data_IF_399024448756
#
_entry.id   IF_399024448756
#
_cell.length_a   1.000
_cell.length_b   1.000
_cell.length_c   1.000
_cell.angle_alpha   90.00
_cell.angle_beta   90.00
_cell.angle_gamma   90.00
#
_symmetry.space_group_name_H-M   'P 1'
#
loop_
_entity.id
_entity.type
_entity.pdbx_description
1 polymer ?
#
# COMPACT_ATOMS: atom_id res chain seq x y z
N UNK A 1 -3.96 -91.97 6.64
CA UNK A 1 -5.39 -90.81 6.94
C UNK A 1 -4.49 -89.61 7.60
N UNK A 2 -4.03 -88.88 6.57
CA UNK A 2 -3.32 -87.47 7.02
C UNK A 2 -4.69 -86.84 7.04
N UNK A 3 -4.79 -85.97 8.42
CA UNK A 3 -5.36 -84.44 8.60
C UNK A 3 -4.33 -83.32 8.71
N UNK A 4 -4.22 -82.37 7.28
CA UNK A 4 -3.38 -81.84 7.24
C UNK A 4 -4.26 -80.50 7.35
N UNK A 5 -3.76 -79.50 8.17
CA UNK A 5 -3.80 -78.59 9.45
C UNK A 5 -3.35 -77.00 8.26
N UNK A 6 -4.68 -76.02 7.19
CA UNK A 6 -4.38 -75.64 7.02
C UNK A 6 -3.81 -73.85 7.61
N UNK A 7 -2.77 -73.24 7.46
CA UNK A 7 -2.71 -71.76 8.38
C UNK A 7 -3.48 -71.11 6.95
N UNK A 8 -4.27 -69.97 7.64
CA UNK A 8 -5.07 -69.25 6.81
C UNK A 8 -4.27 -67.88 7.27
N UNK A 9 -3.24 -67.34 6.39
CA UNK A 9 -2.80 -65.89 6.44
C UNK A 9 -3.95 -65.02 5.85
N UNK A 10 -4.18 -64.44 6.70
CA UNK A 10 -4.82 -63.07 6.13
C UNK A 10 -4.30 -61.80 5.34
N UNK A 11 -3.92 -61.95 4.59
CA UNK A 11 -3.30 -60.27 4.20
C UNK A 11 -4.31 -59.25 4.28
N UNK A 12 -4.13 -58.58 5.43
CA UNK A 12 -4.80 -57.38 4.89
C UNK A 12 -4.04 -55.83 3.79
N UNK A 13 -5.13 -55.78 2.90
CA UNK A 13 -4.78 -54.91 1.52
C UNK A 13 -5.16 -53.62 2.76
N UNK A 14 -4.10 -52.78 2.98
CA UNK A 14 -4.53 -51.17 3.11
C UNK A 14 -5.02 -50.67 1.92
N UNK A 15 -6.13 -49.92 1.71
CA UNK A 15 -6.77 -49.55 0.35
C UNK A 15 -6.10 -48.03 1.36
N UNK A 16 -5.34 -47.23 0.05
CA UNK A 16 -5.51 -46.20 0.36
C UNK A 16 -6.16 -45.78 -0.54
N UNK A 17 -7.14 -44.27 0.29
CA UNK A 17 -7.67 -43.48 -0.27
C UNK A 17 -7.07 -42.89 -1.72
N UNK A 18 -7.96 -42.85 -2.96
CA UNK A 18 -7.27 -42.35 -3.81
C UNK A 18 -7.34 -40.59 -3.31
N UNK A 19 -6.11 -40.38 -3.87
CA UNK A 19 -5.36 -38.38 -3.59
C UNK A 19 -6.14 -38.07 -4.29
N UNK A 20 -7.37 -37.33 -4.07
CA UNK A 20 -8.16 -36.23 -4.76
C UNK A 20 -7.01 -35.30 -5.33
N UNK A 21 -6.98 -35.26 -6.26
CA UNK A 21 -6.47 -33.64 -6.35
C UNK A 21 -6.83 -32.80 -6.24
N UNK A 22 -6.01 -31.77 -5.44
CA UNK A 22 -6.74 -30.55 -4.74
C UNK A 22 -6.94 -29.83 -6.13
N UNK A 23 -8.21 -28.82 -6.21
CA UNK A 23 -8.91 -28.25 -7.17
C UNK A 23 -7.84 -27.18 -7.96
N UNK A 24 -7.82 -26.90 -9.21
CA UNK A 24 -6.99 -26.27 -9.84
C UNK A 24 -7.20 -24.78 -9.30
N UNK A 25 -8.34 -24.50 -9.28
CA UNK A 25 -8.74 -23.25 -8.79
C UNK A 25 -10.12 -23.46 -6.93
N UNK A 26 -9.23 -22.88 -6.42
CA UNK A 26 -10.55 -22.96 -4.93
C UNK A 26 -11.33 -22.07 -4.84
N UNK A 27 -12.41 -21.96 -4.60
CA UNK A 27 -13.57 -20.70 -4.38
C UNK A 27 -13.23 -20.28 -2.89
N UNK A 28 -13.63 -19.02 -2.20
CA UNK A 28 -13.46 -18.65 -1.05
C UNK A 28 -14.08 -17.77 -1.39
N UNK A 29 -15.59 -18.03 -0.77
CA UNK A 29 -16.55 -16.53 0.40
C UNK A 29 -15.34 -15.29 0.99
N UNK A 30 -15.89 -14.06 0.84
CA UNK A 30 -15.20 -12.92 1.48
C UNK A 30 -16.25 -12.92 1.80
N UNK A 31 -16.10 -12.65 3.44
CA UNK A 31 -16.94 -12.39 4.48
C UNK A 31 -16.02 -10.79 5.54
N UNK A 32 -17.04 -9.97 5.29
CA UNK A 32 -16.86 -8.75 5.80
C UNK A 32 -17.49 -8.71 7.51
N UNK A 33 -16.63 -8.48 8.32
CA UNK A 33 -17.25 -8.61 10.01
C UNK A 33 -18.49 -7.91 9.51
N UNK A 34 -19.07 -7.76 11.02
CA UNK A 34 -20.52 -6.98 10.80
C UNK A 34 -19.97 -5.15 10.86
N UNK A 35 -20.75 -4.90 10.17
CA UNK A 35 -20.97 -3.57 9.68
C UNK A 35 -19.03 -2.93 9.03
N UNK A 36 -18.65 -4.00 8.53
CA UNK A 36 -17.13 -3.35 7.90
C UNK A 36 -17.60 -3.32 6.40
N UNK A 37 -16.82 -2.35 6.22
CA UNK A 37 -17.02 -2.14 4.52
C UNK A 37 -15.64 -2.72 4.25
N UNK A 38 -14.54 -3.07 4.78
CA UNK A 38 -13.37 -4.00 4.89
C UNK A 38 -12.65 -5.35 5.26
N UNK A 39 -12.09 -5.99 4.37
CA UNK A 39 -11.41 -7.45 5.19
C UNK A 39 -10.03 -7.60 4.45
N UNK A 40 -9.68 -8.54 5.29
CA UNK A 40 -8.23 -8.89 4.76
C UNK A 40 -8.17 -10.64 4.83
N UNK A 41 -7.47 -10.81 3.78
CA UNK A 41 -7.07 -12.64 3.48
C UNK A 41 -5.83 -12.55 3.60
N UNK A 42 -5.63 -13.98 4.74
CA UNK A 42 -3.55 -14.25 3.96
C UNK A 42 -4.20 -15.73 3.51
N UNK A 43 -3.15 -15.99 3.16
CA UNK A 43 -3.54 -16.86 1.64
C UNK A 43 -2.10 -17.28 1.06
N UNK A 44 -2.03 -18.84 0.48
CA UNK A 44 -0.89 -19.14 -0.51
C UNK A 44 -1.46 -19.72 -1.72
N UNK A 45 -0.04 -19.75 -2.94
CA UNK A 45 -0.17 -20.44 -4.01
C UNK A 45 1.25 -21.30 -3.87
N UNK A 46 1.01 -22.36 -4.91
CA UNK A 46 1.49 -23.06 -5.46
C UNK A 46 1.74 -23.75 -7.08
N UNK A 47 2.41 -23.85 -7.75
CA UNK A 47 2.20 -23.89 -9.14
C UNK A 47 0.98 -23.21 -9.89
N UNK A 48 0.58 -24.15 -10.30
CA UNK A 48 -1.09 -23.76 -11.10
C UNK A 48 -2.28 -23.64 -10.41
N UNK A 49 -2.01 -23.43 -9.15
CA UNK A 49 -3.20 -22.95 -7.64
C UNK A 49 -3.38 -21.50 -8.04
N UNK A 50 -4.81 -21.71 -8.24
CA UNK A 50 -5.47 -20.17 -8.49
C UNK A 50 -6.90 -20.61 -7.19
N UNK A 51 -6.93 -19.10 -6.46
CA UNK A 51 -7.55 -19.14 -5.87
C UNK A 51 -9.04 -17.65 -6.13
N UNK A 52 -10.45 -18.38 -6.27
CA UNK A 52 -11.25 -17.11 -6.58
C UNK A 52 -11.64 -16.55 -5.45
N UNK A 53 -11.68 -15.51 -4.60
CA UNK A 53 -12.19 -14.80 -4.01
C UNK A 53 -13.80 -14.21 -4.23
N UNK A 54 -14.51 -14.69 -3.82
CA UNK A 54 -15.85 -14.78 -4.32
C UNK A 54 -16.83 -13.51 -2.99
N UNK A 55 -16.43 -11.92 -4.22
CA UNK A 55 -17.33 -10.93 -3.40
C UNK A 55 -18.49 -10.60 -4.27
N UNK A 56 -19.82 -10.51 -3.34
CA UNK A 56 -20.98 -10.40 -3.19
C UNK A 56 -20.87 -8.39 -3.49
N UNK A 57 -21.49 -7.98 -4.42
CA UNK A 57 -21.17 -6.62 -4.68
C UNK A 57 -22.33 -5.82 -5.44
N UNK A 58 -22.84 -4.52 -5.64
CA UNK A 58 -23.64 -4.29 -6.16
C UNK A 58 -23.14 -3.28 -6.90
N UNK A 59 -23.73 -2.36 -8.22
CA UNK A 59 -23.17 -1.75 -9.36
C UNK A 59 -22.80 -0.25 -8.21
N UNK A 60 -22.16 0.80 -8.90
CA UNK A 60 -22.26 1.93 -8.35
C UNK A 60 -20.79 1.70 -6.95
N UNK A 61 -20.95 0.53 -6.54
CA UNK A 61 -19.86 0.28 -4.95
C UNK A 61 -18.69 0.94 -5.52
N UNK A 62 -17.67 1.48 -4.84
CA UNK A 62 -15.92 1.15 -5.25
C UNK A 62 -15.50 0.16 -4.27
N UNK A 63 -14.59 -0.52 -5.29
CA UNK A 63 -13.75 -1.80 -4.98
C UNK A 63 -12.13 -1.21 -5.04
N UNK A 64 -11.52 -1.51 -3.83
CA UNK A 64 -10.70 -1.34 -3.77
C UNK A 64 -9.72 -2.62 -3.14
N UNK A 65 -8.61 -3.59 -4.27
CA UNK A 65 -8.18 -4.14 -3.62
C UNK A 65 -6.27 -3.74 -3.83
N UNK A 66 -6.08 -4.36 -2.94
CA UNK A 66 -4.21 -4.67 -2.52
C UNK A 66 -4.27 -6.04 -2.88
N UNK A 67 -3.00 -6.18 -3.22
CA UNK A 67 -2.44 -7.49 -3.11
C UNK A 67 -1.10 -7.60 -2.87
N UNK A 68 -0.67 -8.09 -1.76
CA UNK A 68 0.64 -8.26 -1.07
C UNK A 68 1.51 -9.89 -1.14
N UNK A 69 1.86 -9.95 -2.53
CA UNK A 69 2.60 -11.18 -2.21
C UNK A 69 4.38 -11.04 -2.15
N UNK A 70 4.54 -12.44 -1.55
CA UNK A 70 6.61 -12.45 -1.36
C UNK A 70 7.19 -12.86 -2.85
N UNK A 71 6.17 -13.52 -3.70
CA UNK A 71 6.86 -13.79 -5.01
C UNK A 71 6.15 -12.49 -6.19
N UNK A 72 6.93 -11.66 -7.04
CA UNK A 72 6.99 -10.77 -7.82
C UNK A 72 6.33 -11.81 -8.88
N UNK A 73 6.18 -12.51 -9.31
CA UNK A 73 5.53 -13.55 -10.34
C UNK A 73 4.00 -14.18 -9.67
N UNK A 74 3.32 -13.88 -8.78
CA UNK A 74 2.24 -13.57 -8.41
C UNK A 74 1.37 -12.81 -8.72
N UNK A 75 0.04 -12.52 -8.96
CA UNK A 75 -0.91 -11.39 -9.61
C UNK A 75 -2.17 -12.06 -9.07
N UNK A 76 -3.22 -10.38 -9.13
CA UNK A 76 -4.35 -10.93 -9.43
C UNK A 76 -5.47 -10.57 -10.68
N UNK A 77 -6.36 -11.02 -10.88
CA UNK A 77 -7.28 -10.38 -11.79
C UNK A 77 -8.57 -10.25 -11.19
N UNK A 78 -9.35 -9.20 -11.11
CA UNK A 78 -10.46 -8.88 -10.83
C UNK A 78 -11.39 -9.44 -12.53
N UNK A 79 -12.63 -9.97 -11.56
CA UNK A 79 -13.59 -10.79 -13.54
C UNK A 79 -14.97 -10.42 -12.35
N UNK A 80 -15.78 -9.33 -13.32
CA UNK A 80 -17.18 -9.31 -13.08
C UNK A 80 -18.05 -10.46 -13.05
N UNK A 81 -19.53 -10.33 -12.40
CA UNK A 81 -20.32 -11.55 -12.67
C UNK A 81 -20.81 -12.16 -13.83
N UNK A 82 -20.65 -13.18 -14.10
CA UNK A 82 -21.28 -13.64 -15.61
C UNK A 82 -19.82 -13.43 -16.50
N UNK A 83 -19.02 -13.32 -16.48
CA UNK A 83 -17.88 -13.17 -17.29
C UNK A 83 -16.19 -13.69 -16.97
N UNK A 84 -15.75 -13.94 -17.79
CA UNK A 84 -14.23 -14.26 -17.55
C UNK A 84 -13.28 -13.52 -18.35
N UNK A 85 -13.95 -11.95 -19.32
CA UNK A 85 -13.11 -11.19 -19.11
C UNK A 85 -13.51 -9.66 -17.80
N UNK A 86 -11.57 -9.77 -17.50
CA UNK A 86 -11.42 -9.22 -16.46
C UNK A 86 -11.37 -7.84 -16.76
N UNK A 87 -11.97 -7.42 -15.58
CA UNK A 87 -12.26 -5.94 -15.42
C UNK A 87 -10.72 -5.43 -15.35
N UNK A 88 -10.02 -6.25 -14.61
CA UNK A 88 -8.40 -5.73 -14.29
C UNK A 88 -7.61 -6.95 -14.34
N UNK A 89 -6.57 -7.10 -14.68
CA UNK A 89 -5.57 -7.62 -15.12
C UNK A 89 -4.02 -7.19 -14.59
N UNK A 90 -4.00 -7.73 -12.99
CA UNK A 90 -2.83 -7.25 -12.59
C UNK A 90 -0.96 -7.94 -13.22
N UNK A 91 -0.95 -8.80 -13.69
CA UNK A 91 -0.02 -9.17 -14.67
C UNK A 91 0.76 -7.69 -15.80
N UNK A 92 -0.72 -6.95 -16.20
CA UNK A 92 -0.20 -5.70 -17.09
C UNK A 92 -0.50 -4.82 -16.52
N UNK A 93 -1.27 -4.48 -14.91
CA UNK A 93 -1.39 -3.18 -14.17
C UNK A 93 -1.19 -3.07 -12.99
N UNK A 94 -0.30 -4.02 -12.39
CA UNK A 94 -0.13 -4.26 -11.28
C UNK A 94 -0.70 -5.07 -9.93
N UNK A 95 -0.25 -4.60 -8.89
CA UNK A 95 -1.09 -5.41 -7.54
C UNK A 95 -2.51 -4.78 -6.95
N UNK A 96 -2.27 -3.82 -7.45
CA UNK A 96 -3.44 -2.78 -7.14
C UNK A 96 -4.92 -2.55 -7.74
N UNK A 97 -5.71 -2.44 -7.44
CA UNK A 97 -7.24 -2.15 -8.28
C UNK A 97 -8.16 -1.09 -7.17
N UNK A 98 -8.18 -0.06 -8.34
CA UNK A 98 -9.53 1.00 -7.27
C UNK A 98 -10.52 1.76 -8.47
N UNK A 99 -11.44 1.36 -8.29
CA UNK A 99 -12.75 1.45 -9.25
C UNK A 99 -14.51 1.15 -8.58
N UNK A 100 -15.16 1.41 -9.64
CA UNK A 100 -16.57 1.25 -9.56
C UNK A 100 -16.75 0.03 -10.06
N UNK A 101 -17.62 -0.62 -9.89
CA UNK A 101 -18.29 -1.78 -10.12
C UNK A 101 -19.61 -1.44 -10.82
N UNK A 102 -19.15 -2.23 -12.08
CA UNK A 102 -20.14 -1.92 -13.24
C UNK A 102 -21.69 -3.11 -13.46
N UNK A 103 -21.88 -3.61 -12.40
CA UNK A 103 -23.03 -4.50 -12.47
C UNK A 103 -23.04 -5.04 -10.87
N UNK A 104 -24.08 -5.23 -10.45
CA UNK A 104 -24.40 -6.34 -9.24
C UNK A 104 -24.29 -7.96 -9.42
N UNK A 105 -23.58 -8.14 -8.61
CA UNK A 105 -23.62 -9.56 -9.10
C UNK A 105 -22.32 -10.04 -7.79
N UNK A 106 -21.93 -11.28 -8.04
CA UNK A 106 -20.86 -11.91 -7.23
C UNK A 106 -19.29 -11.81 -8.67
N UNK A 107 -18.46 -11.01 -8.20
CA UNK A 107 -17.37 -10.61 -8.37
C UNK A 107 -16.20 -11.54 -7.81
N UNK A 108 -15.01 -11.80 -8.93
CA UNK A 108 -14.14 -12.94 -8.32
C UNK A 108 -12.55 -12.23 -8.65
N UNK A 109 -11.87 -12.26 -7.67
CA UNK A 109 -10.83 -11.72 -7.29
C UNK A 109 -9.86 -13.03 -7.35
N UNK A 110 -9.70 -13.31 -8.95
CA UNK A 110 -8.51 -14.44 -9.09
C UNK A 110 -7.13 -14.27 -8.63
N UNK A 111 -6.62 -14.79 -7.72
CA UNK A 111 -5.19 -15.19 -7.38
C UNK A 111 -4.35 -15.50 -8.12
N UNK A 112 -3.21 -15.99 -8.35
CA UNK A 112 -2.65 -16.59 -9.48
C UNK A 112 -0.88 -16.11 -9.68
N UNK A 113 0.28 -17.29 -9.62
CA UNK A 113 1.10 -17.35 -10.47
C UNK A 113 1.42 -17.19 -11.93
N UNK A 114 2.43 -16.70 -12.56
CA UNK A 114 2.19 -16.35 -14.29
C UNK A 114 2.79 -17.93 -14.73
N UNK A 115 2.61 -17.92 -15.65
CA UNK A 115 2.91 -19.61 -16.20
C UNK A 115 4.48 -20.17 -16.01
N UNK A 116 4.96 -19.31 -16.02
CA UNK A 116 6.82 -19.80 -15.99
C UNK A 116 6.90 -19.80 -14.62
N UNK A 117 6.83 -18.80 -13.24
CA UNK A 117 7.00 -19.65 -12.13
C UNK A 117 5.84 -20.71 -12.08
N UNK A 118 4.78 -20.97 -12.19
CA UNK A 118 3.86 -21.63 -12.26
C UNK A 118 4.49 -23.36 -12.45
N UNK A 119 4.79 -23.40 -13.80
CA UNK A 119 5.62 -24.26 -14.57
C UNK A 119 6.79 -25.46 -13.49
N UNK A 120 7.92 -24.04 -12.87
CA UNK A 120 8.41 -23.74 -11.52
C UNK A 120 7.99 -24.81 -10.43
N UNK A 121 6.30 -24.77 -10.15
CA UNK A 121 6.21 -24.96 -9.49
C UNK A 121 6.01 -24.11 -7.82
N UNK A 122 6.76 -22.92 -8.11
CA UNK A 122 6.94 -21.91 -7.02
C UNK A 122 5.51 -21.48 -6.19
N UNK A 123 6.17 -20.98 -5.23
CA UNK A 123 4.87 -20.13 -4.26
C UNK A 123 5.06 -19.34 -3.90
N UNK A 124 3.80 -18.72 -3.48
CA UNK A 124 3.74 -17.22 -2.90
C UNK A 124 3.05 -17.33 -2.02
N UNK A 125 3.10 -17.02 -0.62
CA UNK A 125 2.68 -16.41 0.06
C UNK A 125 2.13 -15.05 0.26
N UNK A 126 0.78 -14.76 0.44
CA UNK A 126 0.36 -13.34 0.35
C UNK A 126 -0.70 -12.34 1.26
N UNK A 127 -0.66 -11.53 1.69
CA UNK A 127 -1.79 -10.49 2.14
C UNK A 127 -2.84 -9.88 0.89
N UNK A 128 -4.15 -10.05 0.71
CA UNK A 128 -5.18 -9.47 -0.36
C UNK A 128 -6.26 -8.20 1.10
N UNK A 129 -5.95 -7.20 0.70
CA UNK A 129 -6.75 -6.42 1.23
C UNK A 129 -8.04 -6.09 0.13
N UNK A 130 -9.12 -5.92 0.72
CA UNK A 130 -10.17 -5.33 0.48
C UNK A 130 -11.16 -4.67 0.94
N UNK A 131 -11.95 -4.00 0.04
CA UNK A 131 -12.82 -2.35 0.82
C UNK A 131 -13.39 -2.50 -0.51
N UNK A 132 -14.18 -2.36 0.24
CA UNK A 132 -16.21 -2.56 -0.73
C UNK A 132 -16.77 -1.27 -0.19
N UNK A 133 -17.03 -0.07 -1.01
CA UNK A 133 -17.69 1.14 -0.32
C UNK A 133 -18.82 0.97 -1.47
N UNK A 134 -20.13 1.88 -0.20
CA UNK A 134 -20.78 2.46 -1.07
C UNK A 134 -21.15 3.23 -2.27
N UNK A 135 -21.57 2.71 -3.53
CA UNK A 135 -21.42 4.02 -4.34
C UNK A 135 -22.62 5.28 -3.89
N UNK A 136 -22.11 6.31 -4.27
CA UNK A 136 -22.24 7.72 -3.57
C UNK A 136 -22.15 8.30 -1.81
N UNK A 137 -20.90 7.42 -1.24
CA UNK A 137 -20.06 7.70 -0.64
C UNK A 137 -19.11 7.37 -0.54
N UNK A 138 -18.09 7.13 -1.64
CA UNK A 138 -17.07 7.36 -1.98
C UNK A 138 -16.63 8.48 -1.89
N UNK A 139 -15.81 9.36 -1.23
CA UNK A 139 -15.52 10.36 -1.97
C UNK A 139 -14.62 9.40 -3.28
N UNK A 140 -14.52 9.94 -4.04
CA UNK A 140 -13.60 10.43 -5.29
C UNK A 140 -12.39 10.42 -4.10
N UNK A 141 -11.39 10.07 -4.14
CA UNK A 141 -10.76 10.74 -3.16
C UNK A 141 -10.33 12.15 -3.35
N UNK A 142 -11.07 13.02 -2.38
CA UNK A 142 -11.10 14.43 -3.34
C UNK A 142 -10.45 15.18 -3.12
N UNK A 143 -10.22 15.48 -4.34
CA UNK A 143 -8.76 15.85 -5.02
C UNK A 143 -8.46 16.99 -4.26
N UNK A 144 -6.65 16.31 -3.47
CA UNK A 144 -6.66 17.19 -2.01
C UNK A 144 -6.09 18.40 -2.39
N UNK A 145 -6.99 19.46 -2.37
CA UNK A 145 -6.60 21.00 -2.33
C UNK A 145 -6.61 21.41 -1.13
N UNK A 146 -5.20 21.93 -0.76
CA UNK A 146 -4.99 23.33 0.25
C UNK A 146 -4.51 24.19 0.16
N UNK A 147 -4.54 25.60 0.46
CA UNK A 147 -3.97 26.81 0.65
C UNK A 147 -3.28 26.96 1.73
N UNK A 148 -2.14 27.56 1.84
CA UNK A 148 -1.42 27.56 3.01
C UNK A 148 -0.52 28.50 2.73
N UNK A 149 -0.36 29.50 3.89
CA UNK A 149 -0.17 30.75 4.18
C UNK A 149 1.02 31.36 4.80
N UNK A 150 1.94 31.91 4.91
CA UNK A 150 2.48 31.88 6.23
C UNK A 150 4.31 33.59 5.35
N UNK A 151 4.01 34.48 6.19
CA UNK A 151 5.22 35.05 6.12
C UNK A 151 5.25 35.74 4.47
N UNK A 152 3.67 36.17 4.15
CA UNK A 152 3.15 36.47 2.80
C UNK A 152 3.54 35.51 1.51
N UNK A 153 3.68 34.37 1.92
CA UNK A 153 4.28 33.30 0.62
C UNK A 153 3.04 32.12 0.49
N UNK A 154 2.64 32.19 -0.12
CA UNK A 154 1.24 31.45 -0.44
C UNK A 154 1.69 29.93 -1.39
N UNK A 155 1.00 28.88 -1.07
CA UNK A 155 1.05 27.74 -1.88
C UNK A 155 -0.58 27.43 -1.88
N UNK A 156 -1.23 27.04 -3.21
CA UNK A 156 -2.17 26.39 -3.98
C UNK A 156 -1.94 24.99 -3.76
N UNK A 157 -1.86 24.03 -3.37
CA UNK A 157 -1.29 22.25 -3.41
C UNK A 157 -2.64 21.66 -3.75
N UNK A 158 -2.47 21.23 -5.19
CA UNK A 158 -3.73 20.31 -5.62
C UNK A 158 -3.26 18.94 -5.99
N UNK A 159 -4.00 17.77 -5.61
CA UNK A 159 -3.29 16.38 -6.11
C UNK A 159 -4.88 15.74 -6.55
N UNK A 160 -5.24 14.81 -8.10
CA UNK A 160 -6.13 14.70 -9.01
C UNK A 160 -6.86 13.55 -8.07
N UNK A 161 -5.99 12.45 -6.94
CA UNK A 161 -6.13 11.37 -6.50
C UNK A 161 -6.77 10.62 -7.44
N UNK A 162 -6.58 10.34 -8.57
CA UNK A 162 -6.83 9.16 -9.36
C UNK A 162 -6.13 7.68 -9.87
N UNK A 163 -5.34 7.66 -8.93
CA UNK A 163 -4.78 6.19 -8.99
C UNK A 163 -3.42 6.16 -7.97
N UNK A 164 -2.34 5.30 -8.14
CA UNK A 164 -1.32 4.98 -7.27
C UNK A 164 -0.08 5.79 -7.56
N UNK A 165 -0.24 6.05 -9.16
CA UNK A 165 0.50 7.71 -9.59
C UNK A 165 -0.41 8.11 -9.57
N UNK A 166 -0.30 9.41 -9.29
CA UNK A 166 -1.14 11.03 -8.75
C UNK A 166 -0.26 12.17 -9.63
N UNK A 167 -0.74 12.78 -10.05
CA UNK A 167 -0.31 14.65 -10.03
C UNK A 167 -0.39 15.53 -9.22
N UNK A 168 0.72 15.87 -8.98
CA UNK A 168 0.81 16.93 -7.68
C UNK A 168 0.55 18.26 -8.35
N UNK A 169 0.22 19.44 -8.31
CA UNK A 169 0.30 20.32 -8.52
C UNK A 169 0.73 21.45 -7.68
N UNK A 170 1.26 22.50 -7.32
CA UNK A 170 1.82 23.54 -6.66
C UNK A 170 1.78 24.53 -7.23
N UNK A 171 0.82 25.64 -6.90
CA UNK A 171 0.71 27.05 -7.50
C UNK A 171 1.44 27.67 -6.15
N UNK A 172 2.72 28.17 -5.90
CA UNK A 172 3.05 29.31 -5.29
C UNK A 172 2.67 30.73 -5.83
N UNK A 173 2.73 31.64 -4.50
CA UNK A 173 2.75 32.33 -4.73
C UNK A 173 3.30 33.74 -3.67
N UNK A 174 3.81 35.16 -4.14
CA UNK A 174 4.54 35.96 -3.21
C UNK A 174 5.95 36.03 -3.67
N UNK A 175 6.20 35.34 -4.10
CA UNK A 175 7.77 34.80 -4.47
C UNK A 175 8.16 36.38 -5.07
N UNK A 176 9.58 36.63 -5.41
CA UNK A 176 9.75 37.66 -5.89
C UNK A 176 10.47 37.51 -7.40
N UNK A 177 11.10 36.38 -7.57
CA UNK A 177 11.43 36.07 -8.96
C UNK A 177 10.29 34.61 -9.62
N UNK A 178 10.13 33.93 -9.22
CA UNK A 178 9.37 32.48 -9.48
C UNK A 178 8.50 31.94 -8.78
N UNK A 179 7.45 32.15 -9.56
CA UNK A 179 5.78 31.58 -9.28
C UNK A 179 5.24 30.53 -9.84
N UNK A 180 6.41 30.06 -11.01
CA UNK A 180 5.14 29.04 -12.29
C UNK A 180 4.87 27.75 -10.87
N UNK A 181 3.82 27.20 -11.72
CA UNK A 181 2.92 26.18 -11.36
C UNK A 181 4.27 24.81 -10.99
N UNK A 182 4.15 24.05 -10.10
CA UNK A 182 5.23 22.99 -10.29
C UNK A 182 4.62 21.40 -10.24
N UNK A 183 4.62 20.80 -11.47
CA UNK A 183 4.06 19.80 -11.86
C UNK A 183 4.54 18.55 -11.21
N UNK A 184 3.96 17.33 -10.51
CA UNK A 184 5.22 16.26 -10.24
C UNK A 184 4.16 15.28 -10.05
N UNK A 185 4.53 13.76 -10.73
CA UNK A 185 4.16 12.36 -10.61
C UNK A 185 5.01 12.43 -8.90
N UNK A 186 3.29 11.33 -8.22
CA UNK A 186 3.93 10.89 -6.64
C UNK A 186 3.78 9.28 -6.54
N UNK A 187 4.12 8.79 -6.40
CA UNK A 187 3.82 7.65 -5.94
C UNK A 187 2.79 7.39 -4.32
N UNK A 188 1.58 7.65 -5.01
CA UNK A 188 0.75 7.44 -3.77
C UNK A 188 -0.47 8.98 -3.48
N UNK A 189 -0.81 8.81 -1.97
CA UNK A 189 -2.17 9.86 -2.47
C UNK A 189 -1.46 11.02 -1.12
N UNK A 190 -1.68 12.23 -1.77
CA UNK A 190 -1.19 13.78 -0.50
C UNK A 190 -2.09 13.40 0.51
N UNK A 191 -1.61 12.98 1.61
CA UNK A 191 -2.35 13.08 2.90
C UNK A 191 -2.02 14.16 3.86
N UNK A 192 -1.74 15.35 3.70
CA UNK A 192 -1.47 15.93 4.37
C UNK A 192 -0.30 17.23 3.65
N UNK A 193 -0.24 18.96 3.87
CA UNK A 193 0.73 19.84 3.57
C UNK A 193 0.16 20.56 4.90
N UNK A 194 1.32 21.10 4.83
CA UNK A 194 1.40 22.13 5.66
C UNK A 194 2.14 22.99 5.53
N UNK A 195 2.69 24.05 6.00
CA UNK A 195 3.93 25.37 6.00
C UNK A 195 4.38 25.82 6.94
N UNK A 196 5.34 25.79 7.86
CA UNK A 196 6.32 26.17 8.31
C UNK A 196 7.69 26.83 8.08
N UNK A 197 7.99 27.29 9.05
CA UNK A 197 9.47 28.17 9.23
C UNK A 197 10.11 27.25 10.24
N UNK A 198 11.16 26.00 9.72
CA UNK A 198 11.27 25.38 10.66
C UNK A 198 12.62 25.91 11.27
N UNK A 199 13.59 26.20 9.88
CA UNK A 199 14.58 26.70 10.76
C UNK A 199 14.46 28.33 11.05
N UNK A 200 13.53 28.51 11.40
CA UNK A 200 13.51 30.43 11.49
C UNK A 200 14.13 31.04 11.14
N UNK A 201 14.74 31.49 9.63
CA UNK A 201 15.39 32.21 8.97
C UNK A 201 14.30 33.33 8.65
N UNK A 202 13.20 33.22 8.81
CA UNK A 202 11.89 33.98 8.09
C UNK A 202 11.83 33.98 6.51
N UNK A 203 12.07 32.35 5.77
CA UNK A 203 11.44 32.08 4.77
C UNK A 203 10.67 30.85 4.98
N UNK A 204 9.19 30.58 4.76
CA UNK A 204 9.02 29.58 4.64
C UNK A 204 8.97 28.14 4.27
N UNK A 205 8.92 27.42 4.60
CA UNK A 205 9.17 25.83 3.85
C UNK A 205 7.24 25.56 3.22
N UNK A 206 7.54 24.31 2.56
CA UNK A 206 6.37 23.82 1.96
C UNK A 206 6.43 22.40 2.34
N UNK A 207 5.81 21.44 2.95
CA UNK A 207 5.81 20.15 3.43
C UNK A 207 4.41 19.33 3.27
N UNK A 208 4.40 18.19 2.01
CA UNK A 208 3.43 17.48 1.32
C UNK A 208 3.53 16.54 1.86
N UNK A 209 2.85 15.47 2.47
CA UNK A 209 2.91 14.33 3.36
C UNK A 209 2.32 13.48 1.88
N UNK A 210 3.04 12.47 1.66
CA UNK A 210 2.16 11.58 0.87
C UNK A 210 2.65 9.99 1.39
N UNK A 211 1.38 8.92 1.02
CA UNK A 211 1.21 7.87 1.64
C UNK A 211 1.13 7.19 0.34
N UNK A 212 1.91 5.92 0.23
CA UNK A 212 1.91 4.90 -0.73
C UNK A 212 0.79 4.38 -0.55
N UNK A 213 0.42 3.90 -2.07
CA UNK A 213 -0.48 2.78 -2.31
C UNK A 213 -0.90 1.03 -1.27
N UNK A 214 0.41 0.87 -1.21
CA UNK A 214 0.54 -0.50 -0.54
C UNK A 214 0.20 -0.47 0.97
N UNK A 215 -0.25 -2.16 1.17
CA UNK A 215 -0.59 -2.49 2.76
C UNK A 215 0.43 -1.89 3.32
N UNK A 216 2.11 -1.55 3.16
CA UNK A 216 2.69 -1.02 4.23
C UNK A 216 2.29 0.74 4.05
N UNK A 217 1.88 1.23 3.42
CA UNK A 217 1.63 2.49 3.92
C UNK A 217 2.50 3.45 4.08
N UNK A 218 3.85 3.38 3.24
CA UNK A 218 5.03 4.17 3.08
C UNK A 218 4.78 5.59 3.43
N UNK A 219 5.18 6.33 4.31
CA UNK A 219 5.22 7.39 3.79
C UNK A 219 6.57 8.59 2.73
N UNK A 220 6.13 9.28 2.24
CA UNK A 220 7.32 9.94 1.29
C UNK A 220 6.93 11.46 1.54
N UNK A 221 8.10 12.30 1.40
CA UNK A 221 7.56 13.79 1.41
C UNK A 221 7.90 14.63 -0.20
N UNK A 222 7.24 15.63 -0.19
CA UNK A 222 7.20 16.54 -0.90
C UNK A 222 7.96 17.52 -0.59
N UNK A 223 8.97 18.49 -0.96
CA UNK A 223 9.22 19.55 0.16
C UNK A 223 10.23 20.79 -0.53
N UNK A 224 9.41 22.07 -0.08
CA UNK A 224 10.06 23.10 -0.88
C UNK A 224 10.33 23.99 0.09
N UNK A 225 11.44 24.95 0.02
CA UNK A 225 11.77 26.24 1.40
C UNK A 225 12.09 27.48 0.54
N UNK A 226 11.56 28.38 0.42
CA UNK A 226 11.24 29.74 -0.20
C UNK A 226 12.17 30.62 0.14
N UNK A 227 13.58 30.30 -0.61
CA UNK A 227 14.68 30.74 -0.30
C UNK A 227 15.12 32.38 -0.55
N UNK A 228 14.69 32.79 0.35
CA UNK A 228 14.60 34.24 1.12
C UNK A 228 13.58 35.38 -0.21
N UNK A 229 12.47 34.61 0.18
CA UNK A 229 11.12 34.76 -0.37
C UNK A 229 11.21 35.01 -2.10
N UNK A 230 12.60 34.52 -2.82
CA UNK A 230 12.49 34.80 -3.91
C UNK A 230 12.39 33.55 -5.21
N UNK A 231 12.29 32.42 -4.73
CA UNK A 231 12.78 31.21 -5.26
C UNK A 231 12.56 30.26 -4.62
N UNK A 232 12.11 29.02 -5.18
CA UNK A 232 11.93 26.93 -4.34
C UNK A 232 13.47 26.78 -4.74
N UNK A 233 13.48 26.30 -3.62
CA UNK A 233 13.97 25.02 -3.84
C UNK A 233 13.92 23.72 -3.42
N UNK A 234 14.09 22.16 -3.97
CA UNK A 234 13.34 20.82 -3.21
C UNK A 234 14.15 20.78 -1.70
N UNK A 235 13.43 20.50 -0.70
CA UNK A 235 14.41 20.25 0.35
C UNK A 235 14.14 18.23 0.58
N UNK A 236 15.54 18.00 0.61
CA UNK A 236 15.71 16.60 0.45
C UNK A 236 15.72 15.75 1.63
N UNK A 237 14.34 15.13 1.93
CA UNK A 237 14.41 14.32 2.97
C UNK A 237 15.52 12.44 2.53
N UNK A 238 16.08 12.45 2.98
CA UNK A 238 16.61 11.09 2.79
C UNK A 238 15.81 9.80 2.82
N UNK A 239 15.96 8.75 2.17
CA UNK A 239 15.34 7.78 2.22
C UNK A 239 15.13 6.79 3.78
N UNK A 240 14.78 6.41 4.43
CA UNK A 240 14.26 5.68 5.43
C UNK A 240 15.36 4.46 5.32
N UNK A 241 15.31 3.68 4.20
CA UNK A 241 16.11 2.83 4.11
C UNK A 241 17.80 2.76 3.94
N UNK A 242 18.25 4.07 3.78
CA UNK A 242 19.37 3.70 3.87
C UNK A 242 19.87 4.07 4.90
N UNK A 243 19.56 4.26 6.13
CA UNK A 243 19.92 3.74 7.75
C UNK A 243 19.47 2.33 7.89
N UNK A 244 20.28 1.41 8.08
CA UNK A 244 20.20 0.02 8.96
C UNK A 244 19.59 0.46 10.09
N UNK A 245 20.34 1.11 10.88
CA UNK A 245 19.49 1.07 12.35
C UNK A 245 18.05 2.25 12.32
N UNK A 246 17.75 2.61 11.70
CA UNK A 246 16.63 3.66 11.88
C UNK A 246 15.56 2.50 10.84
N UNK A 247 15.76 1.21 10.46
CA UNK A 247 14.76 0.50 9.63
C UNK A 247 14.92 -0.93 10.47
N UNK A 248 15.19 -1.08 11.85
CA UNK A 248 15.17 -2.12 12.72
C UNK A 248 13.79 -2.25 13.00
N UNK A 249 13.01 -3.49 12.48
CA UNK A 249 11.54 -3.69 12.29
C UNK A 249 10.48 -2.76 11.74
N UNK A 250 10.93 -2.10 10.88
CA UNK A 250 10.51 -1.42 10.06
C UNK A 250 9.80 -2.03 8.96
N UNK A 251 8.15 -1.94 8.66
CA UNK A 251 7.47 -2.42 7.78
C UNK A 251 6.43 -1.49 6.96
N UNK A 252 6.78 -0.26 7.20
CA UNK A 252 5.64 0.92 6.39
C UNK A 252 4.69 1.57 7.99
N UNK A 253 3.80 1.52 7.25
CA UNK A 253 2.55 2.90 8.12
C UNK A 253 2.97 3.82 9.00
N UNK A 254 3.71 4.15 8.18
CA UNK A 254 4.31 5.69 8.15
C UNK A 254 3.64 6.72 8.29
N UNK A 255 3.43 8.00 9.35
CA UNK A 255 2.62 9.00 9.24
C UNK A 255 3.54 10.36 9.22
N UNK A 256 3.56 10.92 8.65
CA UNK A 256 4.51 12.26 8.44
C UNK A 256 3.76 13.58 8.76
N UNK A 257 4.21 14.30 9.91
CA UNK A 257 3.80 15.78 10.25
C UNK A 257 4.52 16.32 11.04
N UNK A 258 4.07 17.86 10.68
CA UNK A 258 4.98 19.04 11.65
C UNK A 258 4.32 18.83 12.84
N UNK A 259 5.68 19.20 13.45
CA UNK A 259 5.64 19.32 15.17
C UNK A 259 6.46 19.89 15.91
N UNK A 260 6.43 20.83 17.00
CA UNK A 260 7.26 20.86 18.03
C UNK A 260 8.61 21.26 17.22
N UNK A 261 8.23 22.38 16.14
CA UNK A 261 9.56 22.59 14.97
C UNK A 261 10.27 21.86 14.56
N UNK A 262 9.89 20.70 14.15
CA UNK A 262 10.64 19.83 13.20
C UNK A 262 9.57 18.26 12.62
N UNK A 263 10.46 18.55 11.43
CA UNK A 263 9.21 17.15 10.80
C UNK A 263 9.18 15.94 11.65
N UNK A 264 8.14 14.89 11.63
CA UNK A 264 8.19 13.79 12.98
C UNK A 264 7.04 12.59 11.84
N UNK A 265 8.26 11.28 11.70
CA UNK A 265 8.05 10.46 10.97
C UNK A 265 7.35 9.50 12.35
N UNK A 266 6.51 8.79 12.13
CA UNK A 266 6.04 7.90 13.11
C UNK A 266 5.36 6.66 12.34
N UNK A 267 5.93 5.53 13.01
CA UNK A 267 5.28 3.81 12.44
C UNK A 267 5.46 3.20 13.45
N UNK A 268 4.58 1.90 13.34
CA UNK A 268 5.16 0.73 14.01
C UNK A 268 6.69 0.14 13.92
N UNK A 269 6.45 -0.44 15.39
CA UNK A 269 7.89 -1.46 15.08
C UNK A 269 6.80 -2.97 15.35
N UNK A 270 7.70 -3.66 14.10
CA UNK A 270 7.47 -5.23 14.36
C UNK A 270 8.26 -6.47 14.67
N UNK A 271 7.89 -7.45 15.60
CA UNK A 271 8.60 -8.48 15.84
C UNK A 271 8.95 -9.45 14.83
N UNK A 272 9.63 -10.56 14.84
CA UNK A 272 9.41 -11.84 14.11
C UNK A 272 8.18 -12.64 14.68
N UNK A 273 7.67 -12.87 13.62
CA UNK A 273 6.73 -13.41 13.51
C UNK A 273 5.09 -12.66 13.69
N UNK A 274 5.26 -11.41 13.78
CA UNK A 274 4.07 -10.01 13.19
C UNK A 274 3.74 -10.42 12.02
N UNK A 275 2.24 -10.01 12.02
CA UNK A 275 1.39 -9.94 10.69
C UNK A 275 1.86 -8.52 10.39
N UNK A 276 1.44 -7.91 9.07
CA UNK A 276 1.43 -6.73 8.77
C UNK A 276 0.68 -5.86 9.08
N UNK A 277 -0.75 -6.05 9.89
CA UNK A 277 -1.86 -5.66 10.03
C UNK A 277 -2.00 -5.60 11.80
N UNK A 278 -0.58 -6.75 12.93
CA UNK A 278 -0.96 -6.45 13.67
C UNK A 278 0.56 -7.02 14.58
N UNK A 279 1.11 -5.47 14.47
CA UNK A 279 2.61 -5.08 15.37
C UNK A 279 2.43 -4.78 16.29
N UNK A 280 3.86 -5.70 17.16
CA UNK A 280 3.95 -5.93 18.97
C UNK A 280 4.69 -4.92 19.60
N UNK A 281 5.92 -4.56 18.52
CA UNK A 281 6.94 -3.96 18.87
C UNK A 281 6.84 -2.58 19.26
N UNK A 282 5.67 -1.87 19.61
CA UNK A 282 5.30 -0.61 19.77
C UNK A 282 5.73 0.82 18.79
N UNK A 283 6.01 1.59 18.81
CA UNK A 283 5.73 2.82 17.94
C UNK A 283 7.77 3.29 17.99
N UNK A 284 8.01 3.72 16.69
CA UNK A 284 9.13 4.11 16.54
C UNK A 284 8.86 6.11 16.01
N UNK A 285 9.61 6.97 16.44
CA UNK A 285 9.11 8.34 15.88
C UNK A 285 11.11 8.30 15.85
N UNK A 286 10.79 9.34 15.00
CA UNK A 286 11.96 9.98 13.88
C UNK A 286 12.05 11.67 13.76
N UNK A 287 12.66 12.57 14.83
CA UNK A 287 11.99 14.13 14.62
C UNK A 287 13.46 14.28 13.70
N UNK A 288 13.08 15.16 12.24
CA UNK A 288 13.97 15.99 12.00
C UNK A 288 13.97 17.08 11.78
N UNK A 289 15.34 17.73 11.44
CA UNK A 289 15.82 19.48 11.73
C UNK A 289 16.00 19.37 10.29
N UNK A 290 15.98 20.92 9.69
CA UNK A 290 16.00 21.22 8.55
C UNK A 290 17.46 21.68 8.74
N UNK A 291 17.84 21.54 7.69
CA UNK A 291 19.76 22.26 7.73
C UNK A 291 19.90 22.59 6.27
N UNK A 292 20.44 23.29 6.28
CA UNK A 292 21.62 23.77 4.67
C UNK A 292 22.60 22.98 4.84
N UNK A 293 22.97 22.35 3.50
CA UNK A 293 24.34 21.60 2.81
C UNK A 293 24.60 21.92 1.94
N UNK A 294 26.13 21.42 1.25
CA UNK A 294 26.75 21.70 0.59
C UNK A 294 26.06 22.02 -0.78
N UNK A 295 24.94 20.80 -1.12
CA UNK A 295 24.19 20.38 -2.26
C UNK A 295 22.71 20.81 -2.29
N UNK A 296 21.96 21.83 -1.18
CA UNK A 296 20.99 22.93 -0.52
C UNK A 296 20.16 22.55 0.45
N UNK A 297 19.56 22.42 0.47
CA UNK A 297 18.60 21.82 2.01
C UNK A 297 17.91 20.45 2.40
N UNK A 298 18.41 20.47 3.52
CA UNK A 298 18.12 19.04 3.65
C UNK A 298 17.50 18.53 5.45
N UNK A 299 16.37 17.54 5.32
CA UNK A 299 15.93 17.15 6.66
C UNK A 299 17.32 15.70 7.35
N UNK A 300 17.70 16.53 8.30
CA UNK A 300 19.06 15.33 8.98
C UNK A 300 17.70 14.41 10.49
N UNK A 301 18.13 13.61 11.02
CA UNK A 301 17.13 13.24 12.04
C UNK A 301 17.84 14.32 13.23
N UNK A 302 17.63 14.26 13.80
CA UNK A 302 17.91 14.69 15.15
C UNK A 302 17.42 14.15 16.31
N UNK A 303 16.70 13.19 16.30
CA UNK A 303 16.12 12.67 17.86
C UNK A 303 15.43 11.09 16.85
N UNK A 304 15.58 10.26 17.43
CA UNK A 304 14.87 8.85 17.72
C UNK A 304 14.15 8.54 18.90
N UNK A 305 13.21 8.06 19.42
CA UNK A 305 12.48 7.71 20.51
C UNK A 305 11.55 6.30 19.88
N UNK A 306 11.77 5.47 20.50
CA UNK A 306 10.64 4.17 20.63
C UNK A 306 10.03 4.27 22.18
N UNK A 307 8.43 3.46 21.92
CA UNK A 307 7.49 4.02 22.91
C UNK A 307 6.74 2.26 22.96
#
# INVERSE_FOLDING_TARGET
MYKLLAVFLCCLLLEHPPALAAPLIREQALTFPQGATSTTVQDKLKGYQMVNYLLDARVGQTLTVDFAPDNPDAYFNLLPPGSEEALFIGSRDGNRFTGTLPADGQYRIRTYLIRSAARRKERASYQLDINLGLGAAAETPAAFERNLDLLGISFKVHSTDQGSLNQLQIHPSGLSVANAPIEREIDGRVTGADIADLNQDGAPELYIFVTSAGSGSYASLVAYTANRSKSLSEIYLPPLADDPALIKGYMGHDQLSLGNGVLQRRFPLYRAGDSNSAPTGGTRQIDYQLVADEAGWQLKVERVKDS
#
